data_IF_821610653616
#
_entry.id   IF_821610653616
#
_cell.length_a   1.000
_cell.length_b   1.000
_cell.length_c   1.000
_cell.angle_alpha   90.00
_cell.angle_beta   90.00
_cell.angle_gamma   90.00
#
_symmetry.space_group_name_H-M   'P 1'
#
loop_
_entity.id
_entity.type
_entity.pdbx_description
1 polymer ?
2 branched ?
3 non-polymer ?
4 non-polymer ?
5 non-polymer ?
6 water ?
#
# COMPACT_ATOMS: atom_id res chain seq x y z
N UNK A 37 14.27 -11.41 22.47
CA UNK A 37 12.96 -12.16 22.31
C UNK A 37 11.87 -11.46 23.14
N UNK A 38 11.67 -10.18 22.82
CA UNK A 38 10.80 -9.30 23.59
C UNK A 38 9.37 -9.22 23.06
N UNK A 39 9.14 -9.72 21.83
CA UNK A 39 7.84 -9.50 21.20
C UNK A 39 7.59 -8.05 20.75
N UNK A 40 8.67 -7.34 20.42
CA UNK A 40 8.58 -5.97 19.92
C UNK A 40 9.32 -5.73 18.59
N UNK A 41 10.04 -6.73 18.11
CA UNK A 41 10.86 -6.57 16.92
C UNK A 41 10.03 -6.43 15.66
N UNK A 42 10.58 -5.73 14.69
CA UNK A 42 9.95 -5.60 13.37
C UNK A 42 9.83 -6.96 12.68
N UNK A 43 8.74 -7.10 11.91
CA UNK A 43 8.55 -8.24 11.06
C UNK A 43 8.77 -7.88 9.61
N UNK A 44 9.74 -8.54 8.98
CA UNK A 44 10.12 -8.24 7.61
C UNK A 44 9.39 -9.05 6.54
N UNK A 45 8.31 -9.73 6.96
CA UNK A 45 7.35 -10.34 6.03
C UNK A 45 5.98 -9.65 6.16
N UNK A 46 5.98 -8.45 6.73
CA UNK A 46 4.77 -7.64 6.90
C UNK A 46 4.97 -6.33 6.16
N UNK A 47 4.13 -6.10 5.15
CA UNK A 47 4.26 -4.99 4.20
C UNK A 47 3.12 -4.04 4.41
N UNK A 48 3.38 -2.78 4.64
CA UNK A 48 2.32 -1.81 4.85
C UNK A 48 2.31 -0.77 3.73
N UNK A 49 1.18 -0.70 3.02
CA UNK A 49 1.09 0.18 1.85
C UNK A 49 1.08 1.64 2.25
N UNK A 50 2.04 2.38 1.70
CA UNK A 50 2.36 3.75 2.11
C UNK A 50 2.25 4.69 0.91
N UNK A 51 1.69 5.86 1.17
CA UNK A 51 1.43 6.85 0.13
C UNK A 51 2.19 8.12 0.49
N UNK A 52 2.95 8.62 -0.48
CA UNK A 52 3.86 9.74 -0.32
C UNK A 52 3.42 11.00 -1.08
N UNK A 53 2.11 11.11 -1.32
CA UNK A 53 1.57 12.11 -2.22
C UNK A 53 0.94 13.33 -1.52
N UNK A 54 1.11 13.41 -0.20
CA UNK A 54 0.52 14.51 0.56
C UNK A 54 1.46 15.70 0.57
N UNK A 55 0.95 16.93 0.55
CA UNK A 55 1.81 18.10 0.65
C UNK A 55 1.38 18.94 1.83
N UNK A 56 2.30 19.79 2.29
CA UNK A 56 1.94 20.85 3.23
C UNK A 56 2.47 22.22 2.77
N UNK A 57 1.87 23.28 3.27
CA UNK A 57 2.44 24.60 3.01
C UNK A 57 3.90 24.66 3.48
N UNK A 58 4.21 24.06 4.62
CA UNK A 58 5.54 24.17 5.19
C UNK A 58 6.63 23.70 4.25
N UNK A 59 6.41 22.57 3.59
CA UNK A 59 7.40 21.94 2.73
C UNK A 59 7.14 22.16 1.25
N UNK A 60 5.92 21.90 0.79
CA UNK A 60 5.60 21.95 -0.62
C UNK A 60 5.03 23.26 -1.11
N UNK A 61 4.55 24.09 -0.21
CA UNK A 61 3.87 25.30 -0.59
C UNK A 61 2.41 25.10 -0.94
N UNK A 62 1.91 23.88 -0.78
CA UNK A 62 0.56 23.54 -1.12
C UNK A 62 0.18 22.25 -0.39
N UNK A 63 -1.10 22.14 -0.08
CA UNK A 63 -1.78 20.96 0.46
C UNK A 63 -2.27 19.90 -0.58
N UNK A 64 -1.26 19.34 -1.25
CA UNK A 64 -1.49 18.29 -2.21
C UNK A 64 -2.18 17.07 -1.62
N UNK A 65 -3.14 16.54 -2.36
CA UNK A 65 -3.95 15.39 -1.96
C UNK A 65 -4.93 15.68 -0.82
N UNK A 66 -4.60 16.51 0.16
CA UNK A 66 -5.62 16.96 1.09
C UNK A 66 -6.74 17.66 0.32
N UNK A 67 -6.34 18.42 -0.72
CA UNK A 67 -7.22 18.88 -1.79
C UNK A 67 -7.29 17.82 -2.86
N UNK A 68 -8.50 17.50 -3.33
CA UNK A 68 -8.66 16.40 -4.28
C UNK A 68 -9.94 16.58 -5.03
N UNK A 69 -9.91 16.22 -6.30
CA UNK A 69 -11.15 16.20 -7.11
C UNK A 69 -12.12 15.14 -6.58
N UNK A 70 -13.41 15.45 -6.67
CA UNK A 70 -14.45 14.48 -6.37
C UNK A 70 -14.73 13.73 -7.65
N UNK A 71 -14.75 12.41 -7.56
CA UNK A 71 -14.93 11.58 -8.74
C UNK A 71 -16.39 11.58 -9.20
N UNK A 72 -16.66 11.74 -10.49
CA UNK A 72 -18.02 11.53 -10.98
C UNK A 72 -18.44 10.08 -10.81
N UNK A 73 -19.75 9.90 -10.74
CA UNK A 73 -20.34 8.58 -10.64
C UNK A 73 -20.20 7.87 -11.97
N UNK A 74 -19.48 6.73 -12.04
CA UNK A 74 -19.36 6.04 -13.31
C UNK A 74 -20.68 5.49 -13.90
N UNK A 75 -21.69 5.32 -13.05
CA UNK A 75 -23.03 4.85 -13.51
C UNK A 75 -24.02 6.02 -13.59
N UNK A 76 -23.51 7.24 -13.46
CA UNK A 76 -24.31 8.44 -13.33
C UNK A 76 -24.46 9.09 -14.68
N UNK A 77 -25.18 10.20 -14.69
CA UNK A 77 -25.52 10.86 -15.95
C UNK A 77 -24.36 11.68 -16.49
N UNK A 78 -24.62 12.36 -17.60
CA UNK A 78 -23.71 13.34 -18.16
C UNK A 78 -23.88 14.67 -17.44
N UNK A 79 -22.91 15.55 -17.66
CA UNK A 79 -22.91 16.88 -17.08
C UNK A 79 -22.80 16.92 -15.57
N UNK A 80 -22.20 15.90 -14.96
CA UNK A 80 -21.88 15.97 -13.56
C UNK A 80 -20.74 16.96 -13.44
N UNK A 81 -20.91 17.88 -12.50
CA UNK A 81 -19.83 18.80 -12.11
C UNK A 81 -19.60 18.52 -10.64
N UNK A 82 -18.94 17.40 -10.33
CA UNK A 82 -18.84 16.97 -8.93
C UNK A 82 -18.06 17.89 -8.02
N UNK A 83 -17.18 18.67 -8.60
CA UNK A 83 -16.40 19.61 -7.82
C UNK A 83 -15.16 18.99 -7.19
N UNK A 84 -14.65 19.73 -6.23
CA UNK A 84 -13.38 19.41 -5.59
C UNK A 84 -13.45 19.67 -4.11
N UNK A 85 -12.68 18.91 -3.36
CA UNK A 85 -12.48 19.13 -1.94
C UNK A 85 -11.27 20.09 -1.85
N UNK A 86 -11.38 21.24 -1.15
CA UNK A 86 -10.33 22.25 -1.26
C UNK A 86 -9.08 22.03 -0.45
N UNK A 87 -9.08 21.07 0.47
CA UNK A 87 -7.90 20.82 1.28
C UNK A 87 -7.58 21.93 2.25
N UNK A 88 -8.62 22.63 2.71
CA UNK A 88 -8.48 23.58 3.80
C UNK A 88 -8.38 22.79 5.11
N UNK A 89 -8.10 23.50 6.18
CA UNK A 89 -8.07 22.82 7.47
C UNK A 89 -9.40 22.14 7.75
N UNK A 90 -10.48 22.81 7.38
CA UNK A 90 -11.82 22.37 7.68
C UNK A 90 -12.30 21.26 6.76
N UNK A 91 -11.81 21.22 5.52
CA UNK A 91 -12.34 20.31 4.48
C UNK A 91 -11.23 19.63 3.71
N UNK A 92 -10.91 18.41 4.13
CA UNK A 92 -9.87 17.60 3.50
C UNK A 92 -10.50 16.38 2.82
N UNK A 93 -9.72 15.77 1.92
CA UNK A 93 -10.19 14.66 1.11
C UNK A 93 -10.06 13.32 1.83
N UNK A 94 -10.76 13.23 2.97
CA UNK A 94 -10.82 12.02 3.76
C UNK A 94 -12.10 12.09 4.59
N UNK A 95 -12.62 10.92 4.94
CA UNK A 95 -13.70 10.86 5.91
C UNK A 95 -13.16 10.89 7.37
N UNK A 96 -11.85 10.72 7.54
CA UNK A 96 -11.16 10.79 8.83
C UNK A 96 -10.22 11.99 8.82
N UNK A 97 -9.55 12.24 9.94
CA UNK A 97 -8.70 13.40 10.07
C UNK A 97 -7.38 13.00 10.71
N UNK A 98 -6.24 13.24 10.06
CA UNK A 98 -4.94 12.84 10.60
C UNK A 98 -4.60 13.50 11.94
N UNK A 99 -4.06 12.72 12.88
CA UNK A 99 -3.44 13.29 14.09
C UNK A 99 -2.35 14.29 13.73
N UNK A 100 -1.59 14.03 12.66
CA UNK A 100 -0.51 14.89 12.27
C UNK A 100 -0.93 16.08 11.43
N UNK A 101 -2.23 16.24 11.19
CA UNK A 101 -2.74 17.34 10.40
C UNK A 101 -2.46 17.15 8.91
N UNK A 102 -2.59 18.25 8.17
CA UNK A 102 -2.39 18.26 6.71
C UNK A 102 -0.89 18.29 6.44
N UNK A 103 -0.27 17.14 6.57
CA UNK A 103 1.16 17.02 6.55
C UNK A 103 1.72 16.90 5.13
N UNK A 104 3.01 17.21 5.01
CA UNK A 104 3.75 16.95 3.79
C UNK A 104 4.50 15.63 3.89
N UNK A 105 4.39 14.81 2.85
CA UNK A 105 5.18 13.61 2.73
C UNK A 105 6.67 13.90 2.47
N UNK A 106 6.99 15.16 2.17
CA UNK A 106 8.39 15.62 2.02
C UNK A 106 8.98 16.24 3.25
N UNK A 107 8.24 16.27 4.36
CA UNK A 107 8.69 16.91 5.59
C UNK A 107 9.50 15.88 6.38
N UNK A 108 10.82 16.04 6.49
CA UNK A 108 11.61 15.03 7.22
C UNK A 108 11.12 14.79 8.64
N UNK A 109 10.51 15.81 9.29
CA UNK A 109 10.05 15.64 10.62
C UNK A 109 8.77 14.73 10.68
N UNK A 110 7.93 14.83 9.67
CA UNK A 110 6.78 13.91 9.55
C UNK A 110 7.29 12.52 9.29
N UNK A 111 8.29 12.38 8.43
CA UNK A 111 8.78 11.05 8.08
C UNK A 111 9.35 10.35 9.33
N UNK A 112 10.06 11.11 10.16
CA UNK A 112 10.55 10.58 11.41
C UNK A 112 9.41 9.96 12.24
N UNK A 113 8.34 10.72 12.37
CA UNK A 113 7.17 10.30 13.14
C UNK A 113 6.53 9.06 12.50
N UNK A 114 6.41 9.05 11.17
CA UNK A 114 5.89 7.87 10.51
C UNK A 114 6.73 6.65 10.78
N UNK A 115 8.05 6.78 10.77
CA UNK A 115 8.88 5.61 11.03
C UNK A 115 8.71 5.11 12.45
N UNK A 116 8.56 6.03 13.40
CA UNK A 116 8.27 5.63 14.77
C UNK A 116 6.94 4.90 14.85
N UNK A 117 5.95 5.31 14.03
CA UNK A 117 4.66 4.61 13.98
C UNK A 117 4.82 3.19 13.42
N UNK A 118 5.64 3.02 12.36
CA UNK A 118 5.95 1.68 11.86
C UNK A 118 6.56 0.82 12.94
N UNK A 119 7.51 1.38 13.70
CA UNK A 119 8.12 0.63 14.80
C UNK A 119 7.06 0.21 15.81
N UNK A 120 6.16 1.12 16.17
CA UNK A 120 5.07 0.74 17.09
C UNK A 120 4.17 -0.39 16.55
N UNK A 121 3.94 -0.37 15.23
CA UNK A 121 3.10 -1.38 14.59
C UNK A 121 3.83 -2.67 14.30
N UNK A 122 5.18 -2.66 14.40
CA UNK A 122 6.04 -3.81 14.11
C UNK A 122 6.04 -4.18 12.63
N UNK A 123 5.65 -3.22 11.77
CA UNK A 123 5.61 -3.47 10.34
C UNK A 123 6.99 -3.15 9.74
N UNK A 124 7.75 -4.16 9.34
CA UNK A 124 9.10 -3.94 8.91
C UNK A 124 9.27 -3.45 7.49
N UNK A 125 8.25 -3.53 6.63
CA UNK A 125 8.41 -3.12 5.24
C UNK A 125 7.37 -2.08 4.87
N UNK A 126 7.83 -0.95 4.35
CA UNK A 126 7.04 0.13 3.83
C UNK A 126 6.95 -0.10 2.32
N UNK A 127 5.73 -0.31 1.82
CA UNK A 127 5.49 -0.61 0.41
C UNK A 127 5.01 0.67 -0.27
N UNK A 128 5.97 1.36 -0.87
CA UNK A 128 5.80 2.74 -1.32
C UNK A 128 5.12 2.87 -2.67
N UNK A 129 3.99 3.56 -2.72
CA UNK A 129 3.33 3.87 -3.98
C UNK A 129 4.33 4.52 -4.93
N UNK A 130 4.25 4.15 -6.21
CA UNK A 130 5.23 4.65 -7.17
C UNK A 130 4.56 4.88 -8.51
N UNK A 131 4.56 6.15 -8.91
CA UNK A 131 3.76 6.63 -10.05
C UNK A 131 4.59 7.10 -11.24
N UNK A 132 5.91 6.90 -11.18
CA UNK A 132 6.79 7.27 -12.30
C UNK A 132 6.59 8.75 -12.67
N UNK A 133 6.65 9.62 -11.68
CA UNK A 133 6.39 11.02 -11.98
C UNK A 133 7.56 11.69 -12.68
N UNK A 134 8.78 11.16 -12.58
CA UNK A 134 9.94 11.69 -13.30
C UNK A 134 10.13 13.16 -12.97
N UNK A 135 10.14 13.47 -11.69
CA UNK A 135 10.33 14.83 -11.28
C UNK A 135 11.16 14.85 -10.03
N UNK A 136 11.85 15.95 -9.90
CA UNK A 136 12.74 16.24 -8.78
C UNK A 136 12.11 15.96 -7.41
N UNK A 137 10.86 16.38 -7.27
CA UNK A 137 10.13 16.29 -6.01
C UNK A 137 9.99 14.84 -5.58
N UNK A 138 9.66 13.98 -6.55
CA UNK A 138 9.51 12.53 -6.32
C UNK A 138 10.85 11.95 -5.88
N UNK A 139 11.87 12.27 -6.62
CA UNK A 139 13.20 11.73 -6.31
C UNK A 139 13.64 12.15 -4.91
N UNK A 140 13.39 13.40 -4.57
CA UNK A 140 13.77 13.87 -3.24
C UNK A 140 13.01 13.08 -2.14
N UNK A 141 11.73 12.94 -2.31
CA UNK A 141 10.92 12.26 -1.34
C UNK A 141 11.34 10.81 -1.14
N UNK A 142 11.62 10.10 -2.23
CA UNK A 142 12.00 8.70 -2.09
C UNK A 142 13.29 8.60 -1.28
N UNK A 143 14.27 9.47 -1.55
CA UNK A 143 15.48 9.45 -0.76
C UNK A 143 15.23 9.78 0.70
N UNK A 144 14.38 10.76 0.97
CA UNK A 144 14.07 11.07 2.36
C UNK A 144 13.42 9.89 3.08
N UNK A 145 12.50 9.22 2.41
CA UNK A 145 11.81 8.08 3.01
C UNK A 145 12.81 6.94 3.31
N UNK A 146 13.68 6.62 2.34
CA UNK A 146 14.70 5.61 2.59
C UNK A 146 15.59 5.99 3.78
N UNK A 147 16.03 7.23 3.82
CA UNK A 147 16.91 7.66 4.90
C UNK A 147 16.22 7.55 6.26
N UNK A 148 14.96 8.00 6.33
CA UNK A 148 14.24 7.94 7.60
C UNK A 148 13.97 6.50 8.01
N UNK A 149 13.57 5.69 7.05
CA UNK A 149 13.35 4.27 7.33
C UNK A 149 14.59 3.61 7.90
N UNK A 150 15.75 3.90 7.35
CA UNK A 150 16.95 3.21 7.78
C UNK A 150 17.28 3.51 9.23
N UNK A 151 16.96 4.72 9.71
CA UNK A 151 17.26 5.06 11.09
C UNK A 151 16.55 4.14 12.08
N UNK A 152 15.45 3.53 11.67
CA UNK A 152 14.62 2.67 12.46
C UNK A 152 14.64 1.22 12.03
N UNK A 153 15.55 0.87 11.09
CA UNK A 153 15.67 -0.50 10.56
C UNK A 153 14.45 -0.94 9.78
N UNK A 154 13.66 0.04 9.30
CA UNK A 154 12.58 -0.31 8.40
C UNK A 154 13.11 -0.41 6.97
N UNK A 155 12.48 -1.29 6.19
CA UNK A 155 12.84 -1.51 4.82
C UNK A 155 11.78 -0.91 3.89
N UNK A 156 12.17 -0.67 2.64
CA UNK A 156 11.29 -0.05 1.65
C UNK A 156 11.30 -0.92 0.39
N UNK A 157 10.10 -1.22 -0.09
CA UNK A 157 9.92 -1.81 -1.42
C UNK A 157 8.95 -0.90 -2.17
N UNK A 158 8.78 -1.17 -3.47
CA UNK A 158 7.94 -0.33 -4.32
C UNK A 158 6.67 -1.03 -4.76
N UNK A 159 5.61 -0.24 -4.78
CA UNK A 159 4.29 -0.62 -5.23
C UNK A 159 4.04 0.10 -6.56
N UNK A 160 4.22 -0.64 -7.65
CA UNK A 160 4.23 -0.09 -8.99
C UNK A 160 2.81 0.15 -9.48
N UNK A 161 2.45 1.43 -9.58
CA UNK A 161 1.09 1.84 -9.88
C UNK A 161 0.85 1.89 -11.38
N UNK A 162 -0.42 2.09 -11.79
CA UNK A 162 -0.75 2.09 -13.23
C UNK A 162 -0.51 3.45 -13.85
N UNK A 163 0.76 3.76 -14.03
CA UNK A 163 1.17 5.02 -14.60
C UNK A 163 0.90 5.00 -16.11
N UNK A 164 0.87 6.20 -16.75
CA UNK A 164 0.48 6.26 -18.18
C UNK A 164 1.37 5.43 -19.07
N UNK A 165 0.75 4.65 -19.93
CA UNK A 165 1.45 3.82 -20.90
C UNK A 165 2.35 2.76 -20.26
N UNK A 166 2.09 2.40 -18.99
CA UNK A 166 2.85 1.33 -18.36
C UNK A 166 2.78 0.09 -19.26
N UNK A 167 3.92 -0.54 -19.41
CA UNK A 167 4.03 -1.75 -20.25
C UNK A 167 5.27 -2.50 -19.79
N UNK A 168 5.50 -3.72 -20.28
CA UNK A 168 6.60 -4.47 -19.70
C UNK A 168 7.98 -3.90 -20.03
N UNK A 169 8.11 -3.18 -21.15
CA UNK A 169 9.41 -2.58 -21.49
C UNK A 169 9.72 -1.43 -20.55
N UNK A 170 8.82 -0.47 -20.40
CA UNK A 170 9.14 0.59 -19.45
C UNK A 170 9.12 0.12 -18.00
N UNK A 171 8.37 -0.93 -17.69
CA UNK A 171 8.49 -1.52 -16.35
C UNK A 171 9.88 -2.06 -16.16
N UNK A 172 10.44 -2.78 -17.13
CA UNK A 172 11.81 -3.25 -16.96
C UNK A 172 12.76 -2.09 -16.75
N UNK A 173 12.62 -1.07 -17.58
CA UNK A 173 13.50 0.09 -17.47
C UNK A 173 13.40 0.75 -16.11
N UNK A 174 12.18 0.82 -15.57
CA UNK A 174 11.94 1.41 -14.26
C UNK A 174 12.42 0.55 -13.12
N UNK A 175 12.29 -0.78 -13.23
CA UNK A 175 12.87 -1.69 -12.26
C UNK A 175 14.39 -1.54 -12.25
N UNK A 176 15.00 -1.50 -13.43
CA UNK A 176 16.45 -1.26 -13.52
C UNK A 176 16.81 0.07 -12.85
N UNK A 177 16.06 1.11 -13.14
CA UNK A 177 16.37 2.41 -12.55
C UNK A 177 16.23 2.40 -11.04
N UNK A 178 15.16 1.82 -10.51
CA UNK A 178 14.96 1.79 -9.07
C UNK A 178 16.03 0.97 -8.37
N UNK A 179 16.38 -0.19 -8.93
CA UNK A 179 17.43 -1.01 -8.33
C UNK A 179 18.79 -0.31 -8.44
N UNK A 180 19.06 0.32 -9.57
CA UNK A 180 20.33 1.05 -9.71
C UNK A 180 20.41 2.22 -8.73
N UNK A 181 19.34 3.01 -8.63
CA UNK A 181 19.35 4.22 -7.78
C UNK A 181 19.35 3.88 -6.29
N UNK A 182 18.54 2.87 -5.93
CA UNK A 182 18.21 2.63 -4.51
C UNK A 182 18.62 1.28 -3.98
N UNK A 183 19.06 0.37 -4.85
CA UNK A 183 19.34 -0.97 -4.42
C UNK A 183 20.45 -1.11 -3.42
N UNK A 184 21.40 -0.18 -3.42
CA UNK A 184 22.46 -0.22 -2.42
C UNK A 184 22.16 0.63 -1.17
N UNK A 185 20.98 1.25 -1.11
CA UNK A 185 20.61 1.96 0.08
C UNK A 185 20.36 0.89 1.14
N UNK A 186 20.82 1.10 2.39
CA UNK A 186 20.66 0.12 3.46
C UNK A 186 19.21 -0.24 3.78
N UNK A 187 18.25 0.67 3.46
CA UNK A 187 16.84 0.41 3.75
C UNK A 187 16.15 -0.29 2.60
N UNK A 188 16.80 -0.51 1.44
CA UNK A 188 16.12 -1.16 0.33
C UNK A 188 15.81 -2.61 0.68
N UNK A 189 14.56 -3.01 0.53
CA UNK A 189 14.16 -4.37 0.91
C UNK A 189 14.67 -5.44 -0.02
N UNK A 190 15.12 -6.56 0.56
CA UNK A 190 15.30 -7.80 -0.17
C UNK A 190 14.76 -8.95 0.65
N UNK A 191 14.24 -9.95 -0.04
CA UNK A 191 13.74 -11.21 0.52
C UNK A 191 14.58 -12.29 -0.10
N UNK A 192 15.33 -13.01 0.72
CA UNK A 192 16.24 -14.07 0.28
C UNK A 192 17.09 -13.60 -0.93
N UNK A 193 17.58 -12.38 -0.84
CA UNK A 193 18.46 -11.83 -1.84
C UNK A 193 17.83 -11.08 -2.99
N UNK A 194 16.51 -11.05 -3.06
CA UNK A 194 15.81 -10.46 -4.21
C UNK A 194 15.00 -9.26 -3.78
N UNK A 195 15.02 -8.15 -4.53
CA UNK A 195 14.02 -7.12 -4.34
C UNK A 195 12.63 -7.70 -4.52
N UNK A 196 11.62 -6.99 -4.03
CA UNK A 196 10.21 -7.37 -4.20
C UNK A 196 9.42 -6.16 -4.68
N UNK A 197 8.57 -6.37 -5.69
CA UNK A 197 7.65 -5.33 -6.14
C UNK A 197 6.24 -5.86 -6.12
N UNK A 198 5.31 -5.01 -5.68
CA UNK A 198 3.88 -5.25 -5.86
C UNK A 198 3.46 -4.53 -7.11
N UNK A 199 2.61 -5.15 -7.94
CA UNK A 199 2.15 -4.55 -9.18
C UNK A 199 0.62 -4.33 -9.13
N UNK A 200 0.21 -3.08 -8.94
CA UNK A 200 -1.21 -2.79 -8.84
C UNK A 200 -1.87 -2.90 -10.18
N UNK A 201 -3.08 -3.49 -10.21
CA UNK A 201 -3.84 -3.63 -11.44
C UNK A 201 -3.02 -4.29 -12.53
N UNK A 202 -2.31 -5.36 -12.16
CA UNK A 202 -1.45 -6.06 -13.11
C UNK A 202 -2.23 -6.64 -14.28
N UNK A 203 -3.52 -6.90 -14.11
CA UNK A 203 -4.36 -7.45 -15.17
C UNK A 203 -4.53 -6.50 -16.35
N UNK A 204 -4.16 -5.24 -16.20
CA UNK A 204 -4.17 -4.32 -17.32
C UNK A 204 -3.10 -4.62 -18.36
N UNK A 205 -2.19 -5.55 -18.07
CA UNK A 205 -1.16 -6.02 -18.99
C UNK A 205 -1.41 -7.50 -19.17
N UNK A 206 -1.46 -7.95 -20.43
CA UNK A 206 -1.75 -9.31 -20.78
C UNK A 206 -0.66 -10.26 -20.27
N UNK A 207 -1.02 -11.50 -19.91
CA UNK A 207 0.02 -12.48 -19.58
C UNK A 207 1.07 -12.68 -20.66
N UNK A 208 0.69 -12.60 -21.93
CA UNK A 208 1.71 -12.79 -22.98
C UNK A 208 2.78 -11.71 -22.92
N UNK A 209 2.43 -10.50 -22.49
CA UNK A 209 3.43 -9.46 -22.28
C UNK A 209 4.23 -9.73 -21.01
N UNK A 210 3.55 -10.02 -19.90
CA UNK A 210 4.25 -10.36 -18.67
C UNK A 210 5.31 -11.45 -18.86
N UNK A 211 4.98 -12.49 -19.65
CA UNK A 211 5.88 -13.61 -19.89
C UNK A 211 7.22 -13.14 -20.39
N UNK A 212 7.22 -12.10 -21.21
CA UNK A 212 8.44 -11.58 -21.82
C UNK A 212 9.40 -11.03 -20.79
N UNK A 213 8.85 -10.52 -19.70
CA UNK A 213 9.60 -9.96 -18.58
C UNK A 213 9.92 -10.97 -17.50
N UNK A 214 8.99 -11.90 -17.25
CA UNK A 214 9.01 -12.69 -16.05
C UNK A 214 9.27 -14.17 -16.24
N UNK A 215 9.12 -14.72 -17.43
CA UNK A 215 9.59 -16.08 -17.66
C UNK A 215 11.11 -16.06 -17.77
N UNK A 216 11.80 -17.12 -17.32
CA UNK A 216 13.24 -17.17 -17.52
C UNK A 216 13.65 -17.13 -19.00
N UNK A 217 12.75 -17.52 -19.89
CA UNK A 217 13.00 -17.47 -21.32
C UNK A 217 12.49 -16.26 -22.02
N UNK A 218 11.91 -15.34 -21.26
CA UNK A 218 11.27 -14.20 -21.88
C UNK A 218 12.24 -13.31 -22.62
N UNK A 219 11.74 -12.69 -23.68
CA UNK A 219 12.50 -11.83 -24.53
C UNK A 219 13.30 -10.75 -23.82
N UNK A 220 12.72 -10.19 -22.77
CA UNK A 220 13.34 -9.13 -21.96
C UNK A 220 13.38 -9.54 -20.51
N UNK A 221 13.71 -10.80 -20.27
CA UNK A 221 13.61 -11.33 -18.90
C UNK A 221 14.47 -10.56 -17.93
N UNK A 222 13.98 -10.47 -16.70
CA UNK A 222 14.78 -10.11 -15.55
C UNK A 222 15.35 -11.30 -14.83
N UNK A 223 14.91 -12.52 -15.15
CA UNK A 223 15.38 -13.67 -14.39
C UNK A 223 16.85 -13.91 -14.69
N UNK A 224 17.62 -14.22 -13.64
CA UNK A 224 19.05 -14.49 -13.74
C UNK A 224 19.87 -13.28 -14.10
N UNK A 225 19.30 -12.10 -13.98
CA UNK A 225 19.99 -10.85 -14.21
C UNK A 225 20.21 -10.14 -12.89
N UNK A 226 20.96 -9.05 -12.96
CA UNK A 226 21.17 -8.18 -11.81
C UNK A 226 19.88 -7.54 -11.31
N UNK A 227 18.82 -7.61 -12.11
CA UNK A 227 17.56 -6.91 -11.85
C UNK A 227 16.42 -7.84 -11.55
N UNK A 228 16.73 -9.12 -11.23
CA UNK A 228 15.75 -10.09 -10.85
C UNK A 228 15.04 -9.57 -9.59
N UNK A 229 13.76 -9.95 -9.44
CA UNK A 229 12.96 -9.51 -8.30
C UNK A 229 11.80 -10.44 -8.13
N UNK A 230 11.27 -10.49 -6.90
CA UNK A 230 9.96 -11.12 -6.67
C UNK A 230 8.88 -10.19 -7.14
N UNK A 231 8.08 -10.63 -8.09
CA UNK A 231 7.04 -9.82 -8.70
C UNK A 231 5.70 -10.34 -8.24
N UNK A 232 4.96 -9.51 -7.53
CA UNK A 232 3.72 -9.89 -6.86
C UNK A 232 2.55 -9.22 -7.56
N UNK A 233 1.77 -10.01 -8.31
CA UNK A 233 0.67 -9.45 -9.07
C UNK A 233 -0.62 -9.41 -8.28
N UNK A 234 -1.60 -8.70 -8.76
CA UNK A 234 -2.85 -8.51 -8.05
C UNK A 234 -3.87 -9.61 -8.44
N UNK A 235 -4.19 -10.47 -7.49
CA UNK A 235 -5.28 -11.45 -7.69
C UNK A 235 -6.60 -10.75 -7.45
N UNK A 236 -7.42 -10.61 -8.47
CA UNK A 236 -8.73 -9.95 -8.39
C UNK A 236 -9.89 -10.95 -8.31
N UNK A 237 -10.21 -11.58 -9.42
CA UNK A 237 -11.48 -12.30 -9.58
C UNK A 237 -11.37 -13.79 -9.31
N UNK A 238 -12.19 -14.58 -9.99
CA UNK A 238 -12.33 -15.98 -9.61
C UNK A 238 -11.11 -16.80 -10.01
N UNK A 239 -10.95 -17.98 -9.40
CA UNK A 239 -9.80 -18.81 -9.74
C UNK A 239 -9.74 -19.21 -11.22
N UNK A 240 -10.89 -19.39 -11.86
CA UNK A 240 -10.85 -19.78 -13.27
C UNK A 240 -10.14 -18.73 -14.14
N UNK A 241 -10.20 -17.48 -13.75
CA UNK A 241 -9.48 -16.42 -14.43
C UNK A 241 -8.08 -16.22 -13.84
N UNK A 242 -7.97 -16.16 -12.52
CA UNK A 242 -6.72 -15.75 -11.89
C UNK A 242 -5.64 -16.81 -11.94
N UNK A 243 -6.00 -18.09 -11.81
CA UNK A 243 -4.98 -19.15 -11.79
C UNK A 243 -4.15 -19.12 -13.09
N UNK A 244 -4.81 -19.17 -14.27
CA UNK A 244 -4.00 -19.15 -15.48
C UNK A 244 -3.34 -17.80 -15.68
N UNK A 245 -3.95 -16.72 -15.23
CA UNK A 245 -3.28 -15.38 -15.35
C UNK A 245 -1.94 -15.42 -14.63
N UNK A 246 -1.94 -15.84 -13.37
CA UNK A 246 -0.72 -15.81 -12.58
C UNK A 246 0.32 -16.76 -13.15
N UNK A 247 -0.10 -17.96 -13.54
CA UNK A 247 0.87 -18.91 -14.08
C UNK A 247 1.43 -18.43 -15.41
N UNK A 248 0.56 -17.98 -16.32
CA UNK A 248 0.99 -17.59 -17.65
C UNK A 248 1.79 -16.31 -17.65
N UNK A 249 1.55 -15.46 -16.65
CA UNK A 249 2.33 -14.21 -16.51
C UNK A 249 3.67 -14.41 -15.80
N UNK A 250 3.85 -15.57 -15.15
CA UNK A 250 5.08 -15.88 -14.44
C UNK A 250 5.34 -14.96 -13.25
N UNK A 251 4.27 -14.46 -12.63
CA UNK A 251 4.42 -13.78 -11.35
C UNK A 251 5.00 -14.74 -10.31
N UNK A 252 5.78 -14.21 -9.39
CA UNK A 252 6.30 -14.99 -8.26
C UNK A 252 5.27 -15.19 -7.16
N UNK A 253 4.24 -14.34 -7.15
CA UNK A 253 3.23 -14.41 -6.11
C UNK A 253 2.11 -13.46 -6.40
N UNK A 254 1.22 -13.30 -5.42
CA UNK A 254 0.06 -12.48 -5.61
C UNK A 254 -0.39 -11.90 -4.30
N UNK A 255 -1.01 -10.72 -4.40
CA UNK A 255 -1.64 -10.03 -3.28
C UNK A 255 -3.03 -9.62 -3.67
N UNK A 256 -3.80 -9.11 -2.71
CA UNK A 256 -5.22 -8.86 -2.98
C UNK A 256 -5.62 -7.41 -2.86
N UNK A 257 -4.82 -6.61 -2.16
CA UNK A 257 -4.93 -5.17 -1.92
C UNK A 257 -6.16 -4.71 -1.14
N UNK A 258 -7.37 -4.94 -1.66
CA UNK A 258 -8.52 -4.16 -1.19
C UNK A 258 -8.79 -4.42 0.28
N UNK A 259 -8.98 -3.35 1.04
CA UNK A 259 -9.29 -3.48 2.46
C UNK A 259 -10.73 -3.89 2.71
N UNK A 260 -11.60 -3.70 1.73
CA UNK A 260 -13.03 -3.97 1.85
C UNK A 260 -13.36 -5.40 1.53
N UNK A 261 -13.77 -6.15 2.55
CA UNK A 261 -14.07 -7.56 2.35
C UNK A 261 -15.17 -7.70 1.27
N UNK A 262 -14.97 -8.66 0.39
CA UNK A 262 -15.98 -8.92 -0.62
C UNK A 262 -15.98 -8.01 -1.81
N UNK A 263 -15.11 -7.02 -1.85
CA UNK A 263 -15.04 -6.14 -3.02
C UNK A 263 -14.66 -6.94 -4.28
N UNK A 264 -13.71 -7.87 -4.11
CA UNK A 264 -13.38 -8.82 -5.15
C UNK A 264 -13.38 -10.22 -4.52
N UNK A 265 -13.29 -11.25 -5.36
CA UNK A 265 -13.08 -12.59 -4.89
C UNK A 265 -11.82 -12.63 -4.02
N UNK A 266 -10.74 -11.99 -4.50
CA UNK A 266 -9.51 -12.05 -3.78
C UNK A 266 -9.53 -11.35 -2.43
N UNK A 267 -10.36 -10.35 -2.28
CA UNK A 267 -10.50 -9.65 -1.01
C UNK A 267 -11.66 -10.21 -0.17
N UNK A 268 -12.05 -11.45 -0.42
CA UNK A 268 -13.04 -12.17 0.39
C UNK A 268 -12.29 -13.19 1.22
N UNK A 269 -12.12 -12.93 2.54
CA UNK A 269 -11.17 -13.77 3.29
C UNK A 269 -11.52 -15.24 3.40
N UNK A 270 -12.77 -15.61 3.26
CA UNK A 270 -13.07 -17.04 3.24
C UNK A 270 -12.46 -17.79 2.05
N UNK A 271 -11.96 -17.08 1.03
CA UNK A 271 -11.24 -17.73 -0.05
C UNK A 271 -9.76 -17.94 0.21
N UNK A 272 -9.24 -17.38 1.31
CA UNK A 272 -7.80 -17.35 1.50
C UNK A 272 -7.17 -18.72 1.74
N UNK A 273 -7.84 -19.61 2.47
CA UNK A 273 -7.28 -20.95 2.65
C UNK A 273 -7.07 -21.63 1.30
N UNK A 274 -8.05 -21.56 0.41
CA UNK A 274 -7.97 -22.19 -0.92
C UNK A 274 -6.93 -21.51 -1.81
N UNK A 275 -6.86 -20.18 -1.69
CA UNK A 275 -5.84 -19.45 -2.45
C UNK A 275 -4.43 -19.82 -2.00
N UNK A 276 -4.25 -19.96 -0.69
CA UNK A 276 -2.94 -20.38 -0.18
C UNK A 276 -2.61 -21.80 -0.63
N UNK A 277 -3.58 -22.70 -0.60
CA UNK A 277 -3.33 -24.10 -1.06
C UNK A 277 -2.84 -24.08 -2.49
N UNK A 278 -3.50 -23.32 -3.34
CA UNK A 278 -3.11 -23.22 -4.75
C UNK A 278 -1.73 -22.61 -4.87
N UNK A 279 -1.49 -21.55 -4.11
CA UNK A 279 -0.16 -20.93 -4.13
C UNK A 279 0.94 -21.94 -3.80
N UNK A 280 0.75 -22.68 -2.72
CA UNK A 280 1.73 -23.67 -2.29
C UNK A 280 1.96 -24.73 -3.37
N UNK A 281 0.87 -25.21 -3.95
CA UNK A 281 0.95 -26.24 -4.99
C UNK A 281 1.70 -25.75 -6.24
N UNK A 282 1.72 -24.44 -6.46
CA UNK A 282 2.24 -23.87 -7.70
C UNK A 282 3.48 -23.00 -7.48
N UNK A 283 4.08 -23.07 -6.30
CA UNK A 283 5.32 -22.39 -6.01
C UNK A 283 5.20 -20.88 -6.01
N UNK A 284 4.05 -20.36 -5.62
CA UNK A 284 3.78 -18.92 -5.60
C UNK A 284 3.67 -18.44 -4.18
N UNK A 285 4.04 -17.17 -3.97
CA UNK A 285 3.94 -16.51 -2.67
C UNK A 285 2.63 -15.73 -2.57
N UNK A 286 1.75 -16.11 -1.67
CA UNK A 286 0.49 -15.41 -1.44
C UNK A 286 0.69 -14.44 -0.29
N UNK A 287 0.40 -13.17 -0.54
CA UNK A 287 0.52 -12.09 0.42
C UNK A 287 -0.85 -11.42 0.55
N UNK A 288 -1.78 -12.04 1.31
CA UNK A 288 -3.10 -11.42 1.44
C UNK A 288 -3.00 -10.05 2.03
N UNK A 289 -3.94 -9.17 1.66
CA UNK A 289 -3.99 -7.83 2.18
C UNK A 289 -5.13 -7.71 3.18
N UNK A 290 -4.80 -7.15 4.35
CA UNK A 290 -5.75 -6.95 5.43
C UNK A 290 -5.83 -5.44 5.71
N UNK A 291 -7.02 -5.00 6.12
CA UNK A 291 -7.14 -3.61 6.49
C UNK A 291 -8.21 -3.40 7.56
N UNK A 292 -8.23 -2.18 8.13
CA UNK A 292 -9.06 -1.95 9.31
C UNK A 292 -10.49 -1.51 9.01
N UNK A 293 -10.76 -1.18 7.74
CA UNK A 293 -12.07 -0.67 7.33
C UNK A 293 -11.88 -0.04 5.95
N UNK A 294 -12.97 0.52 5.45
CA UNK A 294 -12.94 1.22 4.16
C UNK A 294 -14.05 2.27 4.15
N UNK A 295 -13.74 3.48 3.71
CA UNK A 295 -14.78 4.47 3.39
C UNK A 295 -14.12 5.57 2.57
N UNK A 296 -14.68 5.84 1.40
CA UNK A 296 -14.11 6.81 0.47
C UNK A 296 -15.14 7.81 -0.01
N UNK A 297 -16.22 8.01 0.75
CA UNK A 297 -17.33 8.78 0.19
C UNK A 297 -17.11 10.29 0.13
N UNK A 298 -16.10 10.85 0.78
CA UNK A 298 -15.77 12.26 0.51
C UNK A 298 -15.37 12.45 -0.96
N UNK A 299 -14.50 11.56 -1.45
CA UNK A 299 -14.02 11.66 -2.83
C UNK A 299 -14.83 10.85 -3.83
N UNK A 300 -15.58 9.87 -3.37
CA UNK A 300 -16.40 9.02 -4.25
C UNK A 300 -17.77 8.86 -3.60
N UNK A 301 -18.62 9.91 -3.67
CA UNK A 301 -19.86 9.91 -2.88
C UNK A 301 -20.84 8.81 -3.25
N UNK A 302 -20.70 8.33 -4.49
CA UNK A 302 -21.52 7.24 -5.04
C UNK A 302 -21.07 5.85 -4.63
N UNK A 303 -19.95 5.72 -3.90
CA UNK A 303 -19.35 4.42 -3.63
C UNK A 303 -19.65 3.88 -2.24
N UNK A 304 -20.78 4.29 -1.66
CA UNK A 304 -21.10 3.87 -0.33
C UNK A 304 -21.28 2.40 -0.10
N UNK A 305 -21.59 1.61 -1.12
CA UNK A 305 -21.74 0.18 -0.91
C UNK A 305 -20.43 -0.51 -0.51
N UNK A 306 -19.29 0.14 -0.74
CA UNK A 306 -18.00 -0.42 -0.38
C UNK A 306 -17.61 -0.08 1.05
N UNK A 307 -18.39 0.76 1.74
CA UNK A 307 -18.06 1.07 3.14
C UNK A 307 -17.97 -0.20 3.96
N UNK A 308 -16.93 -0.31 4.77
CA UNK A 308 -16.80 -1.35 5.78
C UNK A 308 -16.49 -0.64 7.07
N UNK A 309 -17.39 -0.82 8.05
CA UNK A 309 -17.27 -0.16 9.36
C UNK A 309 -16.18 -0.79 10.22
N UNK A 310 -15.47 0.06 10.96
CA UNK A 310 -14.35 -0.43 11.77
C UNK A 310 -14.75 -1.18 13.03
N UNK A 311 -15.92 -0.86 13.58
CA UNK A 311 -16.46 -1.49 14.80
C UNK A 311 -15.39 -1.60 15.89
N UNK A 312 -14.76 -0.49 16.21
CA UNK A 312 -13.80 -0.43 17.34
C UNK A 312 -12.72 -1.45 17.24
N UNK A 313 -12.36 -1.77 16.01
CA UNK A 313 -11.28 -2.72 15.76
C UNK A 313 -11.70 -4.13 15.41
N UNK A 314 -12.98 -4.47 15.56
CA UNK A 314 -13.39 -5.83 15.36
C UNK A 314 -13.27 -6.24 13.90
N UNK A 315 -13.48 -5.30 12.97
CA UNK A 315 -13.29 -5.62 11.55
C UNK A 315 -11.83 -5.99 11.26
N UNK A 316 -10.90 -5.18 11.74
CA UNK A 316 -9.49 -5.41 11.53
C UNK A 316 -9.10 -6.78 12.11
N UNK A 317 -9.55 -7.03 13.34
CA UNK A 317 -9.24 -8.31 14.00
C UNK A 317 -9.70 -9.48 13.15
N UNK A 318 -10.93 -9.40 12.66
CA UNK A 318 -11.45 -10.53 11.88
C UNK A 318 -10.64 -10.77 10.63
N UNK A 319 -10.26 -9.71 9.94
CA UNK A 319 -9.54 -9.87 8.68
C UNK A 319 -8.12 -10.38 8.92
N UNK A 320 -7.44 -9.82 9.93
CA UNK A 320 -6.07 -10.24 10.21
C UNK A 320 -6.08 -11.69 10.65
N UNK A 321 -7.06 -12.07 11.49
CA UNK A 321 -7.11 -13.46 11.91
C UNK A 321 -7.26 -14.41 10.71
N UNK A 322 -8.09 -14.07 9.73
CA UNK A 322 -8.25 -14.91 8.55
C UNK A 322 -6.95 -15.07 7.78
N UNK A 323 -6.19 -13.99 7.67
CA UNK A 323 -4.91 -14.09 6.95
C UNK A 323 -3.99 -15.07 7.66
N UNK A 324 -3.90 -14.95 8.99
CA UNK A 324 -3.00 -15.81 9.75
C UNK A 324 -3.46 -17.26 9.70
N UNK A 325 -4.77 -17.46 9.82
CA UNK A 325 -5.33 -18.82 9.74
C UNK A 325 -5.11 -19.50 8.41
N UNK A 326 -4.98 -18.70 7.33
CA UNK A 326 -4.73 -19.27 6.03
C UNK A 326 -3.33 -19.87 5.91
N UNK A 327 -2.43 -19.52 6.83
CA UNK A 327 -1.13 -20.17 6.83
C UNK A 327 -0.15 -19.57 5.87
N UNK A 328 -0.28 -18.28 5.58
CA UNK A 328 0.59 -17.59 4.65
C UNK A 328 1.90 -17.21 5.31
N UNK A 329 2.87 -16.94 4.43
CA UNK A 329 4.25 -16.57 4.72
C UNK A 329 4.50 -15.08 4.91
N UNK A 330 3.56 -14.27 4.45
CA UNK A 330 3.72 -12.83 4.41
C UNK A 330 2.32 -12.25 4.34
N UNK A 331 2.20 -11.05 4.93
CA UNK A 331 0.93 -10.32 4.98
C UNK A 331 1.16 -8.87 4.57
N UNK A 332 0.20 -8.30 3.82
CA UNK A 332 0.25 -6.91 3.50
C UNK A 332 -0.91 -6.20 4.16
N UNK A 333 -0.69 -4.92 4.50
CA UNK A 333 -1.66 -4.11 5.24
C UNK A 333 -2.04 -2.92 4.38
N UNK A 334 -3.35 -2.87 4.10
CA UNK A 334 -3.97 -1.77 3.34
C UNK A 334 -4.77 -0.97 4.35
N UNK A 335 -4.22 0.14 4.87
CA UNK A 335 -3.00 0.82 4.44
C UNK A 335 -2.39 1.55 5.63
N UNK A 336 -1.16 2.04 5.45
CA UNK A 336 -0.69 2.99 6.43
C UNK A 336 -1.51 4.28 6.38
N UNK A 337 -1.67 4.84 5.16
CA UNK A 337 -2.10 6.21 5.02
C UNK A 337 -2.76 6.50 3.67
N UNK A 338 -3.66 5.59 3.21
CA UNK A 338 -4.57 5.95 2.11
C UNK A 338 -5.79 6.59 2.80
N UNK A 339 -5.63 7.86 3.11
CA UNK A 339 -6.66 8.62 3.83
C UNK A 339 -7.91 8.82 2.98
N UNK A 340 -7.75 8.89 1.65
CA UNK A 340 -8.92 9.06 0.81
C UNK A 340 -9.86 7.89 0.91
N UNK A 341 -9.32 6.70 1.14
CA UNK A 341 -10.07 5.46 1.14
C UNK A 341 -10.41 4.96 2.54
N UNK A 342 -9.97 5.67 3.57
CA UNK A 342 -10.37 5.32 4.92
C UNK A 342 -9.87 3.99 5.36
N UNK A 343 -8.76 3.52 4.80
CA UNK A 343 -8.18 2.26 5.16
C UNK A 343 -6.95 2.43 6.09
N UNK A 344 -6.66 3.67 6.46
CA UNK A 344 -5.40 3.95 7.15
C UNK A 344 -5.35 3.37 8.56
N UNK A 345 -4.16 2.93 8.97
CA UNK A 345 -3.89 2.62 10.36
C UNK A 345 -3.19 3.79 11.06
N UNK A 346 -2.70 4.78 10.28
CA UNK A 346 -2.09 5.96 10.84
C UNK A 346 -3.06 6.61 11.83
N UNK A 347 -2.55 7.16 12.95
CA UNK A 347 -3.43 7.82 13.91
C UNK A 347 -4.28 8.92 13.31
N UNK A 348 -5.55 8.88 13.73
CA UNK A 348 -6.63 9.82 13.41
C UNK A 348 -7.20 10.38 14.68
N UNK A 349 -7.70 11.61 14.61
CA UNK A 349 -8.26 12.27 15.79
C UNK A 349 -9.68 12.71 15.53
N UNK A 350 -10.49 12.84 16.58
CA UNK A 350 -11.80 13.46 16.41
C UNK A 350 -11.66 14.88 15.89
N UNK A 351 -12.55 15.28 15.00
CA UNK A 351 -12.55 16.65 14.50
C UNK A 351 -13.90 16.92 13.89
N UNK A 352 -14.46 18.05 14.31
CA UNK A 352 -15.66 18.58 13.69
C UNK A 352 -15.38 20.02 13.30
N UNK A 353 -15.45 20.29 12.01
CA UNK A 353 -15.25 21.65 11.53
C UNK A 353 -16.58 22.18 11.09
N UNK A 354 -16.56 23.43 10.66
CA UNK A 354 -17.77 24.05 10.14
C UNK A 354 -18.20 23.38 8.84
N UNK A 355 -17.29 22.67 8.18
CA UNK A 355 -17.58 22.09 6.87
C UNK A 355 -17.89 20.58 6.87
N UNK A 356 -17.43 19.83 7.87
CA UNK A 356 -17.58 18.37 7.89
C UNK A 356 -17.36 17.85 9.29
N UNK A 357 -18.15 16.84 9.63
CA UNK A 357 -17.97 16.09 10.87
C UNK A 357 -17.20 14.81 10.50
N UNK A 358 -15.95 14.71 10.89
CA UNK A 358 -15.12 13.58 10.51
C UNK A 358 -15.47 12.36 11.34
N UNK A 359 -15.26 11.19 10.76
CA UNK A 359 -15.21 9.97 11.52
C UNK A 359 -13.92 9.95 12.34
N UNK A 360 -13.84 9.05 13.32
CA UNK A 360 -12.68 8.92 14.17
C UNK A 360 -12.64 7.51 14.72
N UNK A 361 -11.66 7.24 15.58
CA UNK A 361 -11.47 5.88 16.08
C UNK A 361 -12.39 5.47 17.23
N UNK A 362 -13.32 6.35 17.54
CA UNK A 362 -14.47 6.10 18.41
C UNK A 362 -14.04 5.78 19.82
N UNK A 363 -14.35 4.57 20.27
CA UNK A 363 -13.94 4.17 21.60
C UNK A 363 -12.49 3.84 21.75
N UNK A 364 -11.76 3.79 20.64
CA UNK A 364 -10.34 3.54 20.66
C UNK A 364 -9.56 4.85 20.58
N UNK A 365 -8.34 4.83 21.13
CA UNK A 365 -7.40 5.96 21.05
C UNK A 365 -6.77 6.11 19.67
N UNK A 366 -6.20 7.28 19.37
CA UNK A 366 -5.65 7.50 18.01
C UNK A 366 -4.66 6.47 17.53
N UNK A 367 -3.80 5.94 18.44
CA UNK A 367 -2.79 4.94 18.06
C UNK A 367 -3.24 3.51 18.15
N UNK A 368 -4.56 3.27 18.34
CA UNK A 368 -5.02 1.92 18.53
C UNK A 368 -4.68 1.00 17.38
N UNK A 369 -4.83 1.49 16.14
CA UNK A 369 -4.61 0.62 15.02
C UNK A 369 -3.12 0.30 14.85
N UNK A 370 -2.22 1.17 15.29
CA UNK A 370 -0.80 0.83 15.36
C UNK A 370 -0.55 -0.27 16.38
N UNK A 371 -1.04 -0.09 17.61
CA UNK A 371 -0.77 -1.10 18.61
C UNK A 371 -1.50 -2.40 18.35
N UNK A 372 -2.68 -2.35 17.71
CA UNK A 372 -3.36 -3.58 17.35
C UNK A 372 -2.64 -4.31 16.23
N UNK A 373 -2.05 -3.54 15.29
CA UNK A 373 -1.20 -4.18 14.28
C UNK A 373 -0.05 -4.94 14.93
N UNK A 374 0.56 -4.33 15.97
CA UNK A 374 1.67 -5.02 16.65
C UNK A 374 1.23 -6.32 17.27
N UNK A 375 0.02 -6.33 17.83
CA UNK A 375 -0.58 -7.55 18.39
C UNK A 375 -0.67 -8.60 17.34
N UNK A 376 -1.24 -8.25 16.16
CA UNK A 376 -1.40 -9.21 15.10
C UNK A 376 -0.09 -9.66 14.47
N UNK A 377 0.90 -8.79 14.38
CA UNK A 377 2.22 -9.20 13.91
C UNK A 377 2.78 -10.29 14.84
N UNK A 378 2.57 -10.12 16.15
CA UNK A 378 3.00 -11.15 17.09
C UNK A 378 2.31 -12.49 16.88
N UNK A 379 0.98 -12.44 16.64
CA UNK A 379 0.23 -13.67 16.35
C UNK A 379 0.69 -14.29 15.04
N UNK A 380 1.00 -13.46 14.04
CA UNK A 380 1.51 -13.95 12.77
C UNK A 380 2.88 -14.65 12.97
N UNK A 381 3.76 -14.05 13.78
CA UNK A 381 5.07 -14.63 14.01
C UNK A 381 4.97 -15.91 14.76
N UNK A 382 4.01 -15.98 15.66
CA UNK A 382 3.79 -17.17 16.46
C UNK A 382 3.47 -18.32 15.55
N UNK A 383 2.80 -18.00 14.42
CA UNK A 383 2.33 -18.93 13.36
C UNK A 383 3.39 -19.36 12.33
N UNK A 384 4.53 -18.67 12.28
CA UNK A 384 5.62 -18.91 11.25
C UNK A 384 6.70 -19.80 11.89
N UNK A 385 7.26 -20.71 11.09
CA UNK A 385 8.44 -21.53 11.44
C UNK A 385 9.60 -21.23 10.50
#
# INVERSE_FOLDING_TARGET
>A
MGSSHHHHHHSSGLVPRGSHMDDNNPSNSENNGGNNNLGTELDYDTFCFYYDWYGSEAIDGQYRHWAHAIAPDPNGGSGQNPGTIPGTQESIASNFYPQLGRYSSSDPNILTKHMDMFVMARTGVLALTWWNEQDETEAKRIGLILDAADKKKIKVCFHLEPYPSRNVQNLRENIVKLITRYGNHPAFYRKDGKPLFFIYDSYLIEPSEWEKLLSPGGSITIRNTAYDALMIGLWTSSPTVQRPFILNAHFDGFYTYFAATGFTYGSTPTNWVSMQKWAKENGKIFIPSVGPGYIDTRIRPWNGSVIRTRTDGQYYDAMYRKAIEAGVSAISITSFNEWHEGSQIEPAVPYTSSEFTYLDYENREPDYYLTRTAYWVGKFRESKQ
#
